data_IF_845539012260
#
_entry.id   IF_845539012260
#
_cell.length_a   1.000
_cell.length_b   1.000
_cell.length_c   1.000
_cell.angle_alpha   90.00
_cell.angle_beta   90.00
_cell.angle_gamma   90.00
#
_symmetry.space_group_name_H-M   'P 1'
#
loop_
_entity.id
_entity.type
_entity.pdbx_description
1 polymer ?
#
# COMPACT_ATOMS: atom_id res chain seq x y z
N UNK A 1 66.35 26.92 1.09
CA UNK A 1 65.22 26.53 2.36
C UNK A 1 64.06 26.83 1.88
N UNK A 2 63.23 25.56 1.32
CA UNK A 2 61.49 26.12 0.74
C UNK A 2 60.84 25.20 2.09
N UNK A 3 59.53 25.92 2.44
CA UNK A 3 58.77 25.30 3.31
C UNK A 3 58.11 24.08 2.66
N UNK A 4 57.76 23.00 2.79
CA UNK A 4 56.90 22.10 2.49
C UNK A 4 55.39 22.24 2.97
N UNK A 5 54.58 22.78 2.50
CA UNK A 5 52.96 22.92 2.94
C UNK A 5 52.28 21.68 2.97
N UNK A 6 52.27 20.85 4.04
CA UNK A 6 51.59 19.93 4.12
C UNK A 6 49.81 20.21 3.76
N UNK A 7 49.70 19.92 2.85
CA UNK A 7 47.64 20.14 2.86
C UNK A 7 47.26 18.74 3.46
N UNK A 8 46.28 19.18 4.43
CA UNK A 8 45.74 18.02 5.38
C UNK A 8 44.30 18.23 3.89
N UNK A 9 43.95 16.57 3.46
CA UNK A 9 42.97 16.61 3.06
C UNK A 9 42.10 16.08 3.91
N UNK A 10 40.75 17.00 4.51
CA UNK A 10 39.67 16.48 4.97
C UNK A 10 38.99 15.62 4.04
N UNK A 11 39.37 14.24 4.14
CA UNK A 11 38.24 13.34 3.77
C UNK A 11 36.31 13.17 4.07
N UNK A 12 35.74 14.04 3.64
CA UNK A 12 34.44 13.91 4.27
C UNK A 12 33.39 12.78 4.31
N UNK A 13 33.47 11.92 5.56
CA UNK A 13 32.83 11.11 5.52
C UNK A 13 31.49 10.78 4.91
N UNK A 14 30.64 10.76 3.91
CA UNK A 14 29.32 10.60 3.58
C UNK A 14 29.05 9.53 4.15
N UNK A 15 27.94 9.94 5.35
CA UNK A 15 26.96 9.04 5.80
C UNK A 15 25.80 8.63 4.95
N UNK A 16 25.55 6.98 4.24
CA UNK A 16 24.70 6.92 3.75
C UNK A 16 23.27 7.11 4.09
N UNK A 17 22.68 7.83 3.95
CA UNK A 17 21.68 8.31 4.71
C UNK A 17 20.62 6.76 4.68
N UNK A 18 19.80 6.85 5.49
CA UNK A 18 18.86 5.49 5.58
C UNK A 18 17.85 5.83 5.20
N UNK A 19 17.56 5.56 3.59
CA UNK A 19 16.49 5.69 2.71
C UNK A 19 15.64 4.90 3.36
N UNK A 20 14.66 5.46 4.15
CA UNK A 20 13.23 4.66 4.65
C UNK A 20 12.84 4.10 3.29
N UNK A 21 13.16 2.04 3.40
CA UNK A 21 12.71 1.42 2.65
C UNK A 21 11.00 1.75 2.18
N UNK A 22 11.33 2.82 1.37
CA UNK A 22 9.88 2.54 0.72
C UNK A 22 8.81 1.70 -0.02
N UNK A 23 7.65 1.07 0.89
CA UNK A 23 7.10 -0.17 0.30
C UNK A 23 6.60 0.28 -0.94
N UNK A 24 6.83 0.48 -2.19
CA UNK A 24 6.21 0.55 -3.50
C UNK A 24 5.54 -0.51 -3.79
N UNK A 25 4.21 -0.82 -4.36
CA UNK A 25 3.41 -1.91 -4.86
C UNK A 25 3.86 -1.14 -6.45
N UNK A 26 5.13 -2.11 -6.91
CA UNK A 26 5.29 -2.13 -8.12
C UNK A 26 4.02 -3.01 -9.14
N UNK A 27 3.95 -2.39 -10.29
CA UNK A 27 2.69 -2.93 -11.02
C UNK A 27 1.36 -2.40 -11.08
N UNK A 28 0.84 -1.71 -10.38
CA UNK A 28 -0.29 -1.29 -10.14
C UNK A 28 -0.87 -0.78 -11.53
N UNK A 29 -1.38 -0.81 -12.12
CA UNK A 29 -2.55 -0.11 -13.25
C UNK A 29 -3.76 0.01 -13.55
N UNK A 30 -4.75 0.82 -13.59
CA UNK A 30 -6.05 1.31 -14.00
C UNK A 30 -6.48 0.46 -14.92
N UNK A 31 -8.36 0.58 -15.14
CA UNK A 31 -8.52 -0.41 -16.21
C UNK A 31 -8.62 0.36 -17.52
N UNK A 32 -7.82 1.30 -17.70
CA UNK A 32 -7.48 1.65 -18.96
C UNK A 32 -5.64 1.16 -19.32
N UNK A 33 -5.06 0.94 -18.39
CA UNK A 33 -3.71 0.06 -18.42
C UNK A 33 -2.96 1.43 -17.93
N UNK A 34 -2.84 2.52 -17.67
CA UNK A 34 -2.01 3.42 -17.51
C UNK A 34 -1.52 3.33 -15.51
N UNK A 35 -0.58 3.22 -15.34
CA UNK A 35 0.30 3.36 -14.28
C UNK A 35 0.20 3.90 -13.22
N UNK A 36 -0.34 3.35 -12.16
CA UNK A 36 -1.08 4.45 -10.86
C UNK A 36 0.19 4.49 -9.92
N UNK A 37 0.75 5.89 -9.44
CA UNK A 37 1.57 6.10 -9.18
C UNK A 37 0.83 6.33 -7.41
N UNK A 38 1.97 5.73 -6.23
CA UNK A 38 1.90 5.68 -4.99
C UNK A 38 2.61 7.26 -5.17
N UNK A 39 1.45 8.05 -3.90
CA UNK A 39 2.00 9.43 -3.45
C UNK A 39 1.91 9.26 -1.88
N UNK A 40 2.91 10.02 -0.82
CA UNK A 40 3.12 10.03 0.84
C UNK A 40 1.83 11.18 0.93
N UNK A 41 1.04 10.97 1.79
CA UNK A 41 0.02 11.60 2.31
C UNK A 41 -0.18 11.44 4.06
N UNK A 42 0.92 12.20 4.64
CA UNK A 42 0.47 12.28 6.06
C UNK A 42 -0.22 12.86 6.84
N UNK A 43 -1.14 13.27 6.07
CA UNK A 43 -2.49 13.86 6.91
C UNK A 43 -3.61 12.97 6.41
N UNK A 44 -3.49 11.72 5.82
CA UNK A 44 -4.69 10.77 5.53
C UNK A 44 -5.10 10.41 6.71
N UNK A 45 -6.40 10.37 6.89
CA UNK A 45 -6.87 9.54 7.77
C UNK A 45 -7.09 8.19 7.88
N UNK A 46 -6.35 7.55 6.95
CA UNK A 46 -6.49 6.35 6.78
C UNK A 46 -5.21 5.61 6.46
N UNK A 47 -5.32 4.33 6.26
CA UNK A 47 -3.68 3.83 5.72
C UNK A 47 -3.04 4.01 4.30
N UNK A 48 -4.54 4.08 3.42
CA UNK A 48 -3.94 4.12 2.35
C UNK A 48 -5.51 4.58 1.50
N UNK A 49 -5.20 5.74 0.25
CA UNK A 49 -6.84 5.50 -0.27
C UNK A 49 -6.77 5.66 -1.98
N UNK A 50 -7.53 4.97 -2.55
CA UNK A 50 -7.10 5.34 -4.04
C UNK A 50 -7.88 6.87 -4.13
N UNK A 51 -7.39 7.78 -5.38
CA UNK A 51 -7.53 8.84 -5.63
C UNK A 51 -7.05 9.36 -6.98
N UNK A 52 -7.24 10.17 -7.71
CA UNK A 52 -6.96 11.47 -8.78
C UNK A 52 -6.12 12.16 -8.50
N UNK A 53 -5.05 12.60 -9.39
CA UNK A 53 -4.18 13.66 -9.52
C UNK A 53 -5.13 14.56 -9.60
N UNK A 54 -4.86 15.90 -9.94
CA UNK A 54 -5.77 17.40 -10.21
C UNK A 54 -5.58 17.12 -12.05
N UNK A 55 -4.54 16.34 -12.37
CA UNK A 55 -4.46 16.13 -13.92
C UNK A 55 -5.18 15.20 -14.37
N UNK A 56 -6.18 14.34 -13.69
CA UNK A 56 -6.43 13.26 -13.88
C UNK A 56 -6.16 11.76 -13.84
N UNK A 57 -4.74 12.18 -13.65
CA UNK A 57 -3.67 10.56 -13.51
C UNK A 57 -4.08 9.80 -12.01
N UNK A 58 -4.30 8.57 -12.42
CA UNK A 58 -4.45 7.37 -11.22
C UNK A 58 -3.47 7.76 -10.00
N UNK A 59 -3.43 7.62 -8.94
CA UNK A 59 -2.98 7.55 -7.79
C UNK A 59 -3.12 6.95 -6.48
N UNK A 60 -2.49 6.38 -5.83
CA UNK A 60 -2.94 6.03 -4.36
C UNK A 60 -2.36 6.68 -3.12
N UNK A 61 -2.76 7.36 -2.63
CA UNK A 61 -2.26 8.23 -1.70
C UNK A 61 -2.02 7.22 -0.26
N UNK A 62 -0.84 7.15 0.66
CA UNK A 62 -0.74 6.38 1.70
C UNK A 62 -0.03 7.21 2.84
N UNK A 63 -0.68 7.00 4.00
CA UNK A 63 -0.13 7.41 5.36
C UNK A 63 1.07 6.39 6.17
N UNK A 64 2.07 7.24 5.92
CA UNK A 64 3.75 6.32 6.24
C UNK A 64 3.20 6.13 7.54
N UNK A 65 2.83 7.23 8.16
CA UNK A 65 2.80 7.33 9.85
C UNK A 65 1.80 5.63 10.82
N UNK A 66 0.83 5.30 9.08
CA UNK A 66 -0.06 4.48 9.79
C UNK A 66 0.43 3.43 9.30
N UNK A 67 0.81 3.41 8.14
CA UNK A 67 1.69 1.85 7.23
C UNK A 67 2.65 1.53 8.33
N UNK A 68 3.55 2.30 8.99
CA UNK A 68 4.76 2.00 9.68
C UNK A 68 4.01 1.00 11.28
N UNK A 69 2.76 0.73 11.15
CA UNK A 69 2.48 0.03 12.26
C UNK A 69 1.99 -1.35 11.94
N UNK A 70 1.77 -1.21 10.43
CA UNK A 70 0.84 -2.70 9.95
C UNK A 70 1.94 -3.49 9.40
N UNK A 71 1.76 -4.58 9.51
CA UNK A 71 2.81 -6.08 9.31
C UNK A 71 2.92 -6.02 7.77
N UNK A 72 4.01 -5.93 7.03
CA UNK A 72 4.44 -5.90 5.85
C UNK A 72 3.67 -6.98 5.14
N UNK A 73 3.00 -7.58 5.53
CA UNK A 73 2.12 -8.30 4.52
C UNK A 73 0.63 -7.71 4.26
N UNK A 74 0.24 -7.03 5.36
CA UNK A 74 -1.20 -6.39 5.55
C UNK A 74 -0.93 -4.94 4.95
N UNK A 75 0.46 -4.37 4.93
CA UNK A 75 0.74 -3.27 4.20
C UNK A 75 0.46 -3.40 2.58
N UNK A 76 1.00 -4.99 1.81
CA UNK A 76 1.29 -5.37 0.65
C UNK A 76 -0.61 -5.47 0.77
N UNK A 77 -1.31 -6.16 1.15
CA UNK A 77 -2.92 -6.41 0.64
C UNK A 77 -3.30 -4.90 0.78
N UNK A 78 -3.23 -3.45 1.49
CA UNK A 78 -3.66 -2.46 1.33
C UNK A 78 -3.39 -1.69 -0.02
N UNK A 79 -1.90 -1.52 -0.45
CA UNK A 79 -2.09 -1.36 -1.74
C UNK A 79 -2.70 -1.99 -2.80
N UNK A 80 -2.80 -3.64 -2.47
CA UNK A 80 -3.35 -4.05 -3.47
C UNK A 80 -5.13 -3.93 -3.68
N UNK A 81 -5.02 -3.33 -2.67
CA UNK A 81 -6.55 -3.13 -2.26
C UNK A 81 -7.42 -1.51 -3.37
N UNK A 82 -6.20 -1.15 -2.79
CA UNK A 82 -6.21 0.11 -2.90
C UNK A 82 -5.86 0.39 -4.71
N UNK A 83 -5.53 -0.63 -5.36
CA UNK A 83 -4.85 -0.84 -6.69
C UNK A 83 -6.07 -1.27 -7.27
N UNK A 84 -7.34 -2.05 -6.63
CA UNK A 84 -8.15 -3.18 -7.49
C UNK A 84 -9.45 -1.57 -7.72
N UNK A 85 -9.53 -0.75 -6.88
CA UNK A 85 -10.32 0.29 -7.06
C UNK A 85 -10.03 1.09 -8.25
N UNK A 86 -8.85 0.71 -8.86
CA UNK A 86 -7.99 1.76 -10.18
C UNK A 86 -8.25 0.87 -11.10
N UNK A 87 -8.08 -0.58 -10.78
CA UNK A 87 -8.05 -1.50 -12.07
C UNK A 87 -9.34 -2.08 -12.30
N UNK A 88 -10.68 -1.79 -11.26
CA UNK A 88 -11.32 -2.55 -11.85
C UNK A 88 -12.82 -1.08 -11.85
N UNK A 89 -11.98 -0.43 -12.01
CA UNK A 89 -13.42 0.99 -12.17
C UNK A 89 -14.12 1.47 -11.31
N UNK A 90 -14.08 1.30 -10.29
CA UNK A 90 -14.89 1.34 -8.55
C UNK A 90 -14.86 2.88 -8.78
N UNK A 91 -15.61 3.39 -8.07
CA UNK A 91 -15.91 4.79 -8.17
C UNK A 91 -15.23 5.33 -6.32
N UNK A 92 -14.48 6.36 -6.80
CA UNK A 92 -13.45 6.89 -5.18
C UNK A 92 -14.27 7.58 -4.48
N UNK A 93 -15.51 7.82 -4.46
CA UNK A 93 -16.35 8.32 -3.84
C UNK A 93 -17.76 7.74 -3.53
N UNK A 94 -18.13 7.41 -2.26
CA UNK A 94 -18.78 7.12 -2.10
C UNK A 94 -18.60 5.17 -2.38
N UNK A 95 -18.10 4.67 -1.99
CA UNK A 95 -17.71 3.39 -2.80
C UNK A 95 -19.18 2.60 -1.82
N UNK A 96 -19.63 1.73 -2.62
CA UNK A 96 -20.87 0.54 -1.89
C UNK A 96 -19.83 -0.73 -1.57
N UNK A 97 -20.65 -1.30 -0.64
CA UNK A 97 -19.93 -2.29 0.02
C UNK A 97 -19.52 -3.58 -0.64
N UNK A 98 -20.37 -3.50 -1.50
CA UNK A 98 -19.83 -4.59 -2.61
C UNK A 98 -18.51 -4.61 -3.43
N UNK A 99 -18.54 -3.28 -3.55
CA UNK A 99 -16.88 -3.10 -4.26
C UNK A 99 -15.90 -3.33 -3.62
N UNK A 100 -16.20 -2.88 -2.19
CA UNK A 100 -15.07 -3.38 -1.21
C UNK A 100 -14.83 -4.32 -1.26
N UNK A 101 -15.80 -5.33 -0.83
CA UNK A 101 -15.36 -6.78 -0.93
C UNK A 101 -14.94 -7.68 -2.48
N UNK A 102 -15.41 -6.37 -3.57
CA UNK A 102 -14.42 -7.24 -4.51
C UNK A 102 -13.23 -6.25 -4.79
N UNK A 103 -12.66 -5.79 -4.12
CA UNK A 103 -11.30 -4.77 -4.19
C UNK A 103 -10.75 -5.72 -3.38
N UNK A 104 -11.31 -6.36 -2.25
CA UNK A 104 -10.18 -7.30 -1.27
C UNK A 104 -10.31 -8.20 -1.88
N UNK A 105 -11.10 -8.91 -2.50
CA UNK A 105 -11.41 -10.43 -2.93
C UNK A 105 -10.15 -10.63 -4.35
N UNK A 106 -10.08 -9.08 -5.22
CA UNK A 106 -9.02 -8.85 -6.23
C UNK A 106 -7.57 -8.69 -6.08
N UNK A 107 -7.32 -7.90 -4.42
CA UNK A 107 -6.18 -8.14 -3.57
C UNK A 107 -5.76 -9.21 -3.13
N UNK A 108 -6.81 -9.85 -2.65
CA UNK A 108 -6.26 -11.33 -2.00
C UNK A 108 -5.57 -12.39 -3.14
N UNK A 109 -7.01 -12.57 -4.50
CA UNK A 109 -6.17 -13.51 -5.24
C UNK A 109 -5.11 -13.18 -6.08
N UNK A 110 -5.36 -11.79 -6.30
CA UNK A 110 -3.82 -11.20 -7.15
C UNK A 110 -2.11 -11.58 -6.40
N UNK A 111 -2.49 -10.75 -5.05
CA UNK A 111 -1.00 -11.74 -4.26
C UNK A 111 -0.69 -13.39 -4.01
N UNK A 112 -1.98 -13.56 -3.46
CA UNK A 112 -1.19 -15.07 -3.80
C UNK A 112 -1.27 -15.68 -4.86
N UNK A 113 -1.97 -15.34 -6.36
CA UNK A 113 -1.48 -16.01 -7.73
C UNK A 113 -0.09 -15.26 -8.34
N UNK A 114 0.64 -14.74 -7.60
CA UNK A 114 1.46 -13.65 -7.86
C UNK A 114 2.47 -14.47 -7.17
N UNK A 115 2.22 -15.44 -5.58
CA UNK A 115 3.19 -15.65 -5.09
C UNK A 115 3.62 -14.55 -4.44
N UNK A 116 3.31 -13.26 -4.00
CA UNK A 116 3.73 -12.30 -3.35
C UNK A 116 3.07 -12.56 -1.84
N UNK A 117 1.86 -13.64 -1.71
CA UNK A 117 1.82 -13.56 -0.12
C UNK A 117 1.33 -14.74 -0.50
N UNK A 118 1.98 -15.85 0.26
CA UNK A 118 1.27 -17.49 1.20
C UNK A 118 -0.18 -17.57 1.57
N UNK A 119 -0.71 -18.62 2.02
CA UNK A 119 -1.60 -18.73 2.76
C UNK A 119 -1.71 -18.25 4.09
N UNK A 120 -0.75 -18.29 5.08
CA UNK A 120 0.14 -18.07 6.05
C UNK A 120 -0.08 -16.31 6.12
N UNK A 121 0.13 -15.90 5.01
CA UNK A 121 -0.08 -14.29 4.93
C UNK A 121 -1.19 -13.55 5.22
N UNK A 122 -1.56 -14.35 4.13
CA UNK A 122 -3.20 -14.49 4.45
C UNK A 122 -4.05 -14.45 5.66
N UNK A 123 -3.00 -15.38 6.57
CA UNK A 123 -3.73 -15.36 8.21
C UNK A 123 -3.14 -14.37 8.81
N UNK A 124 -1.55 -13.68 8.27
CA UNK A 124 -1.89 -12.48 9.57
C UNK A 124 -2.32 -11.73 8.93
N UNK A 125 -2.78 -11.13 7.66
CA UNK A 125 -3.73 -10.27 6.98
C UNK A 125 -4.77 -10.07 7.78
N UNK A 126 -5.70 -11.05 7.80
CA UNK A 126 -6.73 -11.40 8.64
C UNK A 126 -6.45 -11.12 10.03
N UNK A 127 -5.76 -11.61 10.71
CA UNK A 127 -5.36 -11.32 12.15
C UNK A 127 -5.35 -9.83 12.24
N UNK A 128 -4.58 -8.85 11.60
CA UNK A 128 -4.35 -7.59 11.52
C UNK A 128 -5.60 -6.86 11.46
N UNK A 129 -6.52 -7.22 10.11
CA UNK A 129 -7.73 -6.42 10.06
C UNK A 129 -8.90 -7.12 11.15
N UNK A 130 -8.91 -8.14 11.99
CA UNK A 130 -9.57 -8.58 12.74
C UNK A 130 -10.04 -7.80 13.72
N UNK A 131 -8.68 -6.81 13.95
CA UNK A 131 -9.00 -5.72 15.48
C UNK A 131 -8.58 -3.56 14.53
N UNK A 132 -9.31 -4.01 12.98
CA UNK A 132 -9.27 -3.00 13.12
C UNK A 132 -11.27 -2.26 13.13
N UNK A 133 -10.91 -1.58 13.36
CA UNK A 133 -12.60 -0.47 14.03
C UNK A 133 -13.26 -0.21 12.90
N UNK A 134 -12.99 0.01 11.73
CA UNK A 134 -13.69 0.13 10.61
C UNK A 134 -13.45 2.21 10.69
N UNK A 135 -14.04 2.09 9.56
CA UNK A 135 -14.40 3.43 9.02
C UNK A 135 -15.71 3.68 8.11
N UNK A 136 -15.89 4.47 7.55
CA UNK A 136 -17.36 4.88 6.87
C UNK A 136 -16.72 4.44 5.78
N UNK A 137 -15.42 4.43 5.08
CA UNK A 137 -15.40 3.51 3.70
C UNK A 137 -15.10 2.31 3.82
N UNK A 138 -14.52 1.63 5.25
CA UNK A 138 -14.12 0.24 5.29
C UNK A 138 -14.83 -0.73 6.31
N UNK A 139 -15.33 -1.64 6.00
CA UNK A 139 -16.18 -2.69 7.45
C UNK A 139 -15.31 -2.98 8.23
N UNK A 140 -16.14 -3.22 9.68
CA UNK A 140 -15.39 -3.47 10.51
C UNK A 140 -14.36 -4.58 10.50
N UNK A 141 -13.29 -4.71 10.95
CA UNK A 141 -12.40 -5.99 10.67
C UNK A 141 -12.72 -7.02 10.51
N UNK A 142 -13.71 -7.80 12.16
CA UNK A 142 -13.81 -9.20 11.81
C UNK A 142 -15.22 -9.77 10.51
N UNK A 143 -15.74 -8.53 10.10
CA UNK A 143 -16.52 -8.46 8.68
C UNK A 143 -15.39 -9.04 7.90
N UNK A 144 -14.46 -7.90 7.73
CA UNK A 144 -13.58 -7.80 6.40
C UNK A 144 -12.81 -9.73 6.53
N UNK A 145 -12.28 -9.28 7.11
CA UNK A 145 -11.12 -10.88 7.23
C UNK A 145 -12.39 -11.96 7.38
N UNK A 146 -14.01 -12.03 7.42
CA UNK A 146 -14.33 -13.21 7.41
C UNK A 146 -14.52 -13.39 5.82
N UNK A 147 -14.68 -12.11 4.91
CA UNK A 147 -15.15 -12.07 3.40
C UNK A 147 -13.86 -12.66 2.90
N UNK A 148 -12.49 -12.33 3.24
CA UNK A 148 -11.18 -12.59 2.71
C UNK A 148 -11.20 -14.39 2.68
N UNK A 149 -10.98 -14.55 3.63
CA UNK A 149 -11.52 -16.52 3.49
C UNK A 149 -12.00 -16.67 2.55
N UNK A 150 -13.39 -15.98 2.33
CA UNK A 150 -14.45 -16.43 1.62
C UNK A 150 -13.69 -16.27 -0.34
N UNK A 151 -13.02 -15.10 -0.13
CA UNK A 151 -12.27 -14.76 -1.85
C UNK A 151 -11.32 -16.30 -2.12
N UNK A 152 -10.94 -16.81 -1.26
CA UNK A 152 -9.96 -18.10 -1.39
C UNK A 152 -10.31 -19.29 -2.31
N UNK A 153 -11.89 -19.45 -1.94
CA UNK A 153 -12.11 -20.46 -2.41
C UNK A 153 -13.46 -20.52 -3.66
N UNK A 154 -13.33 -19.20 -4.09
CA UNK A 154 -14.10 -19.16 -5.47
C UNK A 154 -13.14 -19.44 -6.56
#
# INVERSE_FOLDING_TARGET
MRPIILGFFLVGVLLPGVAGAQVTFDGCADFRGLPVASVLNGGLGDVAMASWAPNGAPVIQYNPNVLVRLSPQTRTFFYAHECAHHALAHGIRNIPFSQEQEADCWAIQTLVGRGALSLRDVQAVQNDLSFSPGDWTHVPGPRRAFNLRACLGR
#
